data_IF_223418766825
#
_entry.id   IF_223418766825
#
_cell.length_a   1.000
_cell.length_b   1.000
_cell.length_c   1.000
_cell.angle_alpha   90.00
_cell.angle_beta   90.00
_cell.angle_gamma   90.00
#
_symmetry.space_group_name_H-M   'P 1'
#
loop_
_entity.id
_entity.type
_entity.pdbx_description
1 polymer ?
#
# COMPACT_ATOMS: atom_id res chain seq x y z
N UNK A 1 29.13 3.15 5.62
CA UNK A 1 28.56 4.04 5.17
C UNK A 1 26.90 3.62 4.74
N UNK A 2 26.40 4.87 4.86
CA UNK A 2 24.74 4.75 4.82
C UNK A 2 24.22 4.57 3.08
N UNK A 3 23.49 3.24 3.10
CA UNK A 3 22.80 3.00 2.09
C UNK A 3 22.68 4.21 1.07
N UNK A 4 22.62 4.58 -0.76
CA UNK A 4 22.07 5.58 -1.02
C UNK A 4 20.54 5.92 -0.88
N UNK A 5 20.08 6.47 -0.85
CA UNK A 5 18.72 6.62 -0.43
C UNK A 5 18.36 8.29 -1.23
N UNK A 6 17.19 8.21 -1.39
CA UNK A 6 16.45 9.44 -2.38
C UNK A 6 14.56 9.57 -1.32
N UNK A 7 14.81 10.43 -1.14
CA UNK A 7 13.34 10.95 -0.84
C UNK A 7 12.85 11.79 -1.40
N UNK A 8 11.47 11.70 -2.01
CA UNK A 8 10.09 11.73 -2.55
C UNK A 8 8.95 12.38 -1.91
N UNK A 9 9.04 13.82 -2.13
CA UNK A 9 7.68 14.14 -1.37
C UNK A 9 6.54 14.69 -2.57
N UNK A 10 5.84 13.63 -2.49
CA UNK A 10 4.32 13.06 -3.62
C UNK A 10 3.34 12.41 -3.13
N UNK A 11 2.15 12.34 -4.18
CA UNK A 11 1.30 11.57 -3.65
C UNK A 11 1.26 10.16 -3.97
N UNK A 12 1.36 9.07 -3.31
CA UNK A 12 1.64 7.71 -3.60
C UNK A 12 0.81 7.24 -4.37
N UNK A 13 0.20 7.12 -5.07
CA UNK A 13 -0.95 6.50 -6.10
C UNK A 13 0.19 7.14 -7.24
N UNK A 14 -0.03 8.54 -7.19
CA UNK A 14 0.62 8.65 -8.72
C UNK A 14 1.92 8.47 -8.58
N UNK A 15 3.32 8.58 -7.64
CA UNK A 15 4.17 7.71 -7.48
C UNK A 15 4.11 6.82 -8.00
N UNK A 16 3.64 5.68 -7.46
CA UNK A 16 2.74 3.91 -7.63
C UNK A 16 2.63 3.80 -9.22
N UNK A 17 1.85 4.53 -9.43
CA UNK A 17 1.00 4.57 -11.11
C UNK A 17 2.63 5.12 -12.05
N UNK A 18 2.89 6.27 -12.01
CA UNK A 18 3.87 6.57 -13.18
C UNK A 18 5.45 6.05 -13.13
N UNK A 19 5.72 5.36 -11.84
CA UNK A 19 7.21 4.85 -11.84
C UNK A 19 7.79 3.57 -12.51
N UNK A 20 9.20 4.00 -13.07
CA UNK A 20 9.21 3.17 -14.48
C UNK A 20 9.68 1.83 -13.98
N UNK A 21 8.83 0.77 -13.38
CA UNK A 21 9.22 -0.58 -12.88
C UNK A 21 10.20 -1.34 -13.79
N UNK A 22 11.29 -2.08 -13.19
CA UNK A 22 11.72 -2.67 -14.05
C UNK A 22 11.62 -4.54 -13.65
N UNK A 23 10.88 -4.60 -12.90
CA UNK A 23 10.27 -6.39 -12.32
C UNK A 23 10.88 -6.53 -10.89
N UNK A 24 12.22 -6.35 -11.09
CA UNK A 24 12.68 -6.66 -9.65
C UNK A 24 12.73 -5.67 -8.70
N UNK A 25 12.12 -4.38 -8.45
CA UNK A 25 11.36 -3.59 -7.81
C UNK A 25 10.51 -4.73 -6.40
N UNK A 26 10.88 -4.20 -5.11
CA UNK A 26 9.93 -4.44 -4.31
C UNK A 26 9.48 -3.45 -3.69
N UNK A 27 8.55 -3.03 -3.11
CA UNK A 27 7.51 -2.11 -2.62
C UNK A 27 6.95 -2.41 -1.33
N UNK A 28 7.48 -1.93 -0.51
CA UNK A 28 6.59 -1.34 0.97
C UNK A 28 5.61 -0.45 1.11
N UNK A 29 4.59 -0.90 1.23
CA UNK A 29 3.30 -0.08 1.69
C UNK A 29 3.32 -0.26 2.45
N UNK A 30 3.01 1.15 3.44
CA UNK A 30 2.20 1.60 4.60
C UNK A 30 1.68 2.45 4.55
N UNK A 31 0.75 2.56 3.93
CA UNK A 31 -0.91 3.79 4.00
C UNK A 31 -1.60 3.62 5.34
N UNK A 32 -2.36 4.58 5.43
CA UNK A 32 -3.04 5.40 6.50
C UNK A 32 -3.94 4.08 6.83
N UNK A 33 -3.97 3.59 7.89
CA UNK A 33 -4.95 2.50 8.32
C UNK A 33 -6.17 2.85 8.46
N UNK A 34 -7.27 1.77 7.82
CA UNK A 34 -8.50 2.03 8.51
C UNK A 34 -8.90 2.24 9.76
N UNK A 35 -9.52 3.38 9.79
CA UNK A 35 -10.54 4.07 11.05
C UNK A 35 -10.85 2.65 12.04
N UNK A 36 -11.44 1.45 11.54
CA UNK A 36 -12.41 0.73 12.39
C UNK A 36 -11.49 0.25 13.01
N UNK A 37 -10.10 -0.33 12.33
CA UNK A 37 -9.31 -1.17 13.30
C UNK A 37 -8.30 -0.87 14.08
N UNK A 38 -7.76 0.79 14.81
CA UNK A 38 -7.11 1.09 15.32
C UNK A 38 -7.24 1.20 16.30
N UNK A 39 -6.45 1.02 17.65
CA UNK A 39 -6.28 1.64 19.54
C UNK A 39 -6.15 2.86 19.49
N UNK A 40 -5.71 3.69 18.62
CA UNK A 40 -4.91 5.32 18.72
C UNK A 40 -5.73 6.01 17.86
N UNK A 41 -5.06 7.21 18.43
CA UNK A 41 -5.61 8.81 17.88
C UNK A 41 -5.03 9.32 17.55
N UNK A 42 -3.91 8.48 16.72
CA UNK A 42 -2.64 9.48 16.17
C UNK A 42 -3.05 9.45 14.58
N UNK A 43 -3.60 10.73 14.10
CA UNK A 43 -3.91 11.23 12.95
C UNK A 43 -2.94 11.15 12.26
N UNK A 44 -3.40 10.20 10.72
CA UNK A 44 -2.54 10.73 9.81
C UNK A 44 -3.00 12.15 9.34
N UNK A 45 -2.51 13.14 8.54
CA UNK A 45 -2.42 14.41 8.58
C UNK A 45 -3.56 14.68 7.09
N UNK A 46 -3.37 13.35 6.41
CA UNK A 46 -4.53 13.67 5.60
C UNK A 46 -4.95 12.06 5.62
N UNK A 47 -6.10 11.60 6.47
CA UNK A 47 -7.07 10.16 6.03
C UNK A 47 -7.24 9.29 4.78
N UNK A 48 -7.28 8.05 5.04
CA UNK A 48 -7.66 7.42 3.70
C UNK A 48 -9.60 7.18 3.79
N UNK A 49 -10.23 7.41 3.19
CA UNK A 49 -11.11 7.06 2.92
C UNK A 49 -11.64 5.47 2.36
N UNK A 50 -12.66 4.29 2.35
CA UNK A 50 -12.65 3.18 2.11
C UNK A 50 -12.07 3.48 0.49
N UNK A 51 -13.06 4.37 0.19
CA UNK A 51 -12.38 4.35 -1.86
C UNK A 51 -11.16 4.77 -2.12
N UNK A 52 -10.28 5.64 -1.13
CA UNK A 52 -9.11 5.46 -1.70
C UNK A 52 -8.07 3.93 -1.23
N UNK A 53 -8.46 3.16 -0.17
CA UNK A 53 -7.98 1.73 0.02
C UNK A 53 -8.44 0.89 -1.06
N UNK A 54 -9.72 0.82 -1.29
CA UNK A 54 -9.96 0.62 -2.64
C UNK A 54 -8.75 0.83 -4.24
N UNK A 55 -8.66 2.20 -4.55
CA UNK A 55 -8.39 2.79 -5.34
C UNK A 55 -6.62 1.72 -5.18
N UNK A 56 -5.83 1.83 -4.17
CA UNK A 56 -4.19 1.66 -3.49
C UNK A 56 -3.93 -0.05 -3.53
N UNK A 57 -5.72 -0.82 -3.33
CA UNK A 57 -5.24 -2.18 -3.63
C UNK A 57 -5.50 -2.33 -5.21
N UNK A 58 -6.27 -1.79 -5.71
CA UNK A 58 -6.37 -2.25 -7.24
C UNK A 58 -4.82 -1.87 -8.20
N UNK A 59 -4.52 -0.74 -7.75
CA UNK A 59 -3.06 -0.31 -8.08
C UNK A 59 -1.70 -1.46 -7.83
N UNK A 60 -1.85 -1.67 -6.50
CA UNK A 60 -0.70 -2.36 -6.16
C UNK A 60 -0.74 -3.83 -6.61
N UNK A 61 -2.29 -4.45 -7.30
CA UNK A 61 -2.38 -5.31 -7.66
C UNK A 61 -1.64 -5.88 -9.08
N UNK A 62 -1.72 -4.23 -9.96
CA UNK A 62 -1.50 -3.81 -11.02
C UNK A 62 0.27 -3.41 -11.26
N UNK A 63 0.82 -3.12 -10.09
CA UNK A 63 2.22 -3.40 -10.22
C UNK A 63 2.98 -4.40 -10.53
N UNK A 64 4.12 -4.39 -11.79
CA UNK A 64 4.50 -5.58 -12.37
C UNK A 64 6.15 -6.40 -11.65
N UNK A 65 5.68 -5.65 -9.86
CA UNK A 65 7.07 -6.08 -8.86
C UNK A 65 6.38 -6.79 -7.62
N UNK A 66 7.65 -7.07 -6.60
CA UNK A 66 6.41 -7.92 -5.43
C UNK A 66 6.12 -6.49 -4.65
N UNK A 67 5.27 -6.89 -4.14
CA UNK A 67 4.63 -5.79 -3.11
C UNK A 67 4.62 -6.28 -1.40
N UNK A 68 5.01 -6.06 -0.19
CA UNK A 68 4.60 -5.71 0.98
C UNK A 68 3.47 -5.05 1.48
N UNK A 69 2.67 -5.10 1.68
CA UNK A 69 1.31 -4.23 2.43
C UNK A 69 1.71 -4.28 4.22
N UNK A 70 1.56 -3.22 4.52
CA UNK A 70 1.00 -3.80 5.99
C UNK A 70 0.11 -2.90 6.33
N UNK A 71 -0.71 -3.61 7.25
CA UNK A 71 -2.21 -3.24 7.55
C UNK A 71 -2.92 -3.90 8.46
N UNK A 72 -4.37 -4.08 9.17
CA UNK A 72 -4.63 -4.77 10.36
C UNK A 72 -5.27 -5.90 9.50
N UNK A 73 -5.75 -7.09 9.49
CA UNK A 73 -6.95 -7.46 9.16
C UNK A 73 -7.79 -6.91 9.14
N UNK A 74 -8.74 -7.17 7.69
CA UNK A 74 -9.65 -6.24 7.51
C UNK A 74 -10.47 -7.05 6.42
N UNK A 75 -11.82 -7.59 6.41
CA UNK A 75 -12.34 -8.03 5.62
C UNK A 75 -12.32 -7.48 4.49
N UNK A 76 -12.54 -5.62 4.08
CA UNK A 76 -12.31 -5.24 2.76
C UNK A 76 -10.67 -5.75 2.19
N UNK A 77 -9.85 -5.94 2.72
CA UNK A 77 -8.27 -6.44 2.36
C UNK A 77 -8.38 -7.89 1.96
N UNK A 78 -9.09 -8.55 2.73
CA UNK A 78 -9.13 -10.00 2.79
C UNK A 78 -9.94 -10.24 1.31
N UNK A 79 -11.07 -9.72 1.21
CA UNK A 79 -11.86 -9.99 0.07
C UNK A 79 -11.44 -9.26 -1.49
N UNK A 80 -10.56 -8.13 -1.21
CA UNK A 80 -9.92 -8.25 -2.34
C UNK A 80 -8.75 -8.52 -2.68
N UNK A 81 -7.80 -8.40 -1.49
CA UNK A 81 -6.57 -9.73 -1.79
C UNK A 81 -6.77 -11.24 -1.62
N UNK A 82 -7.34 -11.37 -1.57
CA UNK A 82 -7.78 -13.19 -1.89
C UNK A 82 -7.99 -13.45 -2.93
N UNK A 83 -8.82 -12.54 -3.82
CA UNK A 83 -9.27 -12.85 -5.40
C UNK A 83 -7.97 -12.90 -6.29
N UNK A 84 -6.46 -12.49 -5.75
CA UNK A 84 -5.42 -12.40 -6.88
C UNK A 84 -4.25 -12.83 -6.44
N UNK A 85 -3.59 -12.49 -7.44
CA UNK A 85 -2.51 -12.85 -7.39
C UNK A 85 -1.17 -13.59 -5.79
N UNK A 86 -1.46 -15.03 -5.72
CA UNK A 86 -0.85 -15.55 -4.24
C UNK A 86 -0.72 -14.85 -3.05
N UNK A 87 -1.64 -14.05 -2.73
CA UNK A 87 -1.32 -13.14 -1.68
C UNK A 87 -1.75 -13.89 -0.70
N UNK A 88 -0.54 -13.54 0.48
CA UNK A 88 -0.17 -14.48 1.89
C UNK A 88 -0.54 -13.57 2.85
N UNK A 89 -1.38 -13.44 3.59
CA UNK A 89 -1.43 -12.92 4.87
C UNK A 89 -0.85 -13.81 5.77
N UNK A 90 0.10 -13.31 7.03
CA UNK A 90 0.41 -13.98 7.82
C UNK A 90 0.00 -14.08 9.37
#
# INVERSE_FOLDING_TARGET
>A
MPLPREVVQAHAHRFLADFPYQGRELVYCDPPYLHATRSSDRRYRFEYEEADHLELLSLLKKLPCQVILSGYPSRLYDEHLAAGRAWRSR
#
